data_IF_881983193817
#
_entry.id   IF_881983193817
#
_cell.length_a   1.000
_cell.length_b   1.000
_cell.length_c   1.000
_cell.angle_alpha   90.00
_cell.angle_beta   90.00
_cell.angle_gamma   90.00
#
_symmetry.space_group_name_H-M   'P 1'
#
loop_
_entity.id
_entity.type
_entity.pdbx_description
1 polymer ?
#
# COMPACT_ATOMS: atom_id res chain seq x y z
N UNK A 1 9.52 13.47 -14.36
CA UNK A 1 8.92 13.50 -12.99
C UNK A 1 9.67 12.28 -12.03
N UNK A 2 10.57 10.98 -12.68
CA UNK A 2 11.13 10.01 -11.76
C UNK A 2 12.44 10.07 -11.94
N UNK A 3 13.14 11.30 -12.16
CA UNK A 3 14.37 11.31 -12.31
C UNK A 3 15.36 10.90 -11.02
N UNK A 4 14.56 11.10 -10.27
CA UNK A 4 15.63 10.96 -8.76
C UNK A 4 15.04 9.61 -8.21
N UNK A 5 14.39 8.86 -8.73
CA UNK A 5 13.91 7.57 -8.47
C UNK A 5 15.20 6.10 -8.88
N UNK A 6 15.65 5.59 -7.90
CA UNK A 6 15.84 4.57 -8.33
C UNK A 6 14.86 3.43 -9.30
N UNK A 7 16.04 2.48 -9.92
CA UNK A 7 14.92 1.83 -11.49
C UNK A 7 13.90 0.86 -11.03
N UNK A 8 14.25 0.39 -9.42
CA UNK A 8 13.28 -0.72 -8.72
C UNK A 8 12.31 0.23 -8.03
N UNK A 9 12.68 1.50 -6.79
CA UNK A 9 11.15 2.83 -6.97
C UNK A 9 10.75 3.16 -7.83
N UNK A 10 10.83 3.70 -8.89
CA UNK A 10 10.58 4.10 -10.57
C UNK A 10 9.36 2.35 -10.94
N UNK A 11 9.55 0.83 -11.10
CA UNK A 11 9.35 -0.18 -11.28
C UNK A 11 8.25 0.01 -9.79
N UNK A 12 8.37 0.36 -9.04
CA UNK A 12 6.82 0.06 -7.96
C UNK A 12 5.89 1.08 -8.36
N UNK A 13 6.21 1.83 -8.87
CA UNK A 13 5.05 3.22 -9.42
C UNK A 13 4.64 2.90 -10.64
N UNK A 14 4.88 2.06 -11.51
CA UNK A 14 4.87 1.66 -12.85
C UNK A 14 3.86 0.90 -12.61
N UNK A 15 4.22 -0.49 -11.84
CA UNK A 15 3.46 -1.67 -11.44
C UNK A 15 2.11 -1.35 -10.63
N UNK A 16 2.37 -0.33 -9.91
CA UNK A 16 1.29 -0.18 -9.28
C UNK A 16 0.15 -0.03 -9.91
N UNK A 17 -0.16 0.83 -11.51
CA UNK A 17 -1.10 0.42 -12.20
C UNK A 17 -1.68 -0.41 -12.59
N UNK A 18 -0.66 -1.71 -12.48
CA UNK A 18 -0.92 -3.12 -13.54
C UNK A 18 -1.54 -3.38 -12.18
N UNK A 19 -1.18 -3.50 -10.73
CA UNK A 19 -1.84 -3.83 -9.90
C UNK A 19 -3.46 -3.53 -9.75
N UNK A 20 -3.42 -2.37 -9.86
CA UNK A 20 -4.56 -1.55 -10.04
C UNK A 20 -5.57 -2.15 -11.28
N UNK A 21 -4.88 -2.36 -12.29
CA UNK A 21 -5.48 -3.24 -13.23
C UNK A 21 -5.83 -4.54 -13.37
N UNK A 22 -5.03 -5.57 -12.92
CA UNK A 22 -5.38 -6.16 -12.27
C UNK A 22 -6.70 -6.76 -11.79
N UNK A 23 -6.56 -5.53 -10.64
CA UNK A 23 -7.87 -5.31 -9.55
C UNK A 23 -9.21 -4.87 -10.10
N UNK A 24 -9.19 -4.04 -11.25
CA UNK A 24 -10.17 -4.12 -12.37
C UNK A 24 -10.59 -2.48 -11.54
N UNK A 25 -9.79 -1.86 -10.25
CA UNK A 25 -9.36 -0.79 -9.57
C UNK A 25 -9.70 0.53 -10.58
N UNK A 26 -10.93 1.70 -10.18
CA UNK A 26 -10.89 2.55 -11.17
C UNK A 26 -9.54 3.00 -11.49
N UNK A 27 -9.17 3.31 -10.03
CA UNK A 27 -7.37 4.34 -9.84
C UNK A 27 -6.54 3.47 -9.20
N UNK A 28 -5.81 3.93 -9.20
CA UNK A 28 -4.35 3.54 -8.48
C UNK A 28 -4.42 4.01 -6.84
N UNK A 29 -4.39 3.70 -5.89
CA UNK A 29 -4.21 3.66 -4.07
C UNK A 29 -3.16 3.59 -3.77
N UNK A 30 -3.24 3.88 -2.46
CA UNK A 30 -1.93 3.66 -1.15
C UNK A 30 -1.60 2.40 -1.54
N UNK A 31 -2.67 1.04 -1.32
CA UNK A 31 -2.76 -0.22 -1.13
C UNK A 31 -1.96 -0.93 -2.24
N UNK A 32 -2.39 -0.14 -3.33
CA UNK A 32 -1.79 -0.44 -5.02
C UNK A 32 -0.25 -0.17 -4.86
N UNK A 33 0.04 0.78 -3.93
CA UNK A 33 1.88 1.19 -4.14
C UNK A 33 2.35 0.38 -3.10
N UNK A 34 1.75 -0.11 -2.31
CA UNK A 34 1.93 -1.19 -0.79
C UNK A 34 2.26 -2.40 -1.49
N UNK A 35 1.30 -2.82 -2.30
CA UNK A 35 1.16 -4.57 -2.88
C UNK A 35 2.73 -4.28 -3.92
N UNK A 36 2.61 -3.15 -4.41
CA UNK A 36 3.70 -3.09 -5.80
C UNK A 36 5.11 -2.63 -4.77
N UNK A 37 5.28 -2.48 -4.08
CA UNK A 37 6.60 -2.64 -3.06
C UNK A 37 6.96 -3.47 -3.12
N UNK A 38 5.94 -4.41 -2.24
CA UNK A 38 6.23 -5.72 -1.42
C UNK A 38 6.55 -6.96 -2.64
N UNK A 39 6.54 -6.65 -4.21
CA UNK A 39 6.81 -7.17 -5.16
C UNK A 39 8.22 -7.02 -5.81
N UNK A 40 8.68 -6.18 -6.02
CA UNK A 40 9.63 -5.29 -6.49
C UNK A 40 10.88 -4.78 -5.69
N UNK A 41 10.63 -5.01 -4.51
CA UNK A 41 12.03 -4.50 -3.17
C UNK A 41 12.06 -5.42 -2.51
N UNK A 42 13.29 -5.42 -1.42
CA UNK A 42 13.68 -6.13 -0.45
C UNK A 42 13.39 -5.41 0.58
N UNK A 43 12.83 -4.36 0.89
CA UNK A 43 12.94 -3.52 1.80
C UNK A 43 11.70 -4.11 3.14
N UNK A 44 10.81 -4.66 3.06
CA UNK A 44 10.17 -5.91 3.58
C UNK A 44 10.69 -6.80 3.99
N UNK A 45 11.45 -6.91 3.49
CA UNK A 45 11.97 -8.47 3.99
C UNK A 45 13.33 -8.30 4.89
N UNK A 46 14.06 -6.89 4.53
CA UNK A 46 15.23 -5.97 5.45
C UNK A 46 14.27 -5.99 7.28
N UNK A 47 12.95 -5.68 7.22
CA UNK A 47 12.46 -5.46 7.93
C UNK A 47 11.44 -7.16 8.76
N UNK A 48 12.23 -7.86 7.86
CA UNK A 48 11.10 -9.44 9.09
C UNK A 48 10.40 -9.68 7.97
N UNK A 49 9.04 -8.84 7.36
CA UNK A 49 8.26 -8.99 6.76
C UNK A 49 8.38 -9.82 5.60
N UNK A 50 8.49 -10.81 5.09
CA UNK A 50 8.38 -11.07 3.76
C UNK A 50 7.39 -11.45 2.90
N UNK A 51 6.99 -10.74 1.77
CA UNK A 51 5.81 -10.06 1.21
C UNK A 51 4.93 -10.49 -0.03
N UNK A 52 4.72 -12.45 0.63
CA UNK A 52 4.08 -13.33 0.62
C UNK A 52 3.22 -13.05 1.60
N UNK A 53 4.07 -12.84 2.80
CA UNK A 53 3.09 -12.49 4.11
C UNK A 53 2.09 -11.31 4.33
N UNK A 54 2.53 -10.11 3.75
CA UNK A 54 1.97 -8.97 3.07
C UNK A 54 0.84 -8.79 1.95
N UNK A 55 0.91 -10.15 1.52
CA UNK A 55 0.22 -10.08 0.28
C UNK A 55 -1.17 -10.65 0.72
N UNK A 56 -1.11 -11.36 2.06
CA UNK A 56 -2.23 -12.03 2.59
C UNK A 56 -3.25 -11.09 3.27
N UNK A 57 -2.28 -9.68 3.81
CA UNK A 57 -3.50 -9.15 4.80
C UNK A 57 -3.95 -7.87 3.84
N UNK A 58 -3.17 -7.92 2.44
CA UNK A 58 -3.59 -6.60 1.81
C UNK A 58 -4.75 -7.39 0.87
N UNK A 59 -4.79 -8.75 -0.13
CA UNK A 59 -5.56 -9.49 -0.36
C UNK A 59 -7.27 -9.53 0.96
N UNK A 60 -7.14 -9.74 1.75
CA UNK A 60 -8.15 -9.68 3.15
C UNK A 60 -8.55 -8.02 3.39
N UNK A 61 -7.71 -7.05 3.28
CA UNK A 61 -8.03 -5.34 3.44
C UNK A 61 -8.85 -4.92 1.86
N UNK A 62 -8.18 -5.51 0.77
CA UNK A 62 -8.98 -5.75 -0.48
C UNK A 62 -10.59 -6.09 -0.61
N UNK A 63 -10.77 -7.53 -0.29
CA UNK A 63 -12.38 -8.15 -0.07
C UNK A 63 -13.21 -7.21 0.42
N UNK A 64 -12.56 -6.56 1.75
CA UNK A 64 -13.50 -5.76 2.52
C UNK A 64 -13.50 -3.91 2.11
N UNK A 65 -13.52 -3.55 1.17
CA UNK A 65 -13.34 -2.63 0.57
C UNK A 65 -12.66 -1.56 0.60
N UNK A 66 -10.93 -2.09 1.13
CA UNK A 66 -10.16 -1.48 1.68
C UNK A 66 -10.29 -0.98 2.98
N UNK A 67 -11.02 -1.13 3.62
CA UNK A 67 -11.02 -1.04 5.32
C UNK A 67 -10.37 -2.49 6.03
N UNK A 68 -9.70 -1.63 7.12
CA UNK A 68 -8.42 -1.98 7.68
C UNK A 68 -8.89 -2.50 8.92
N UNK A 69 -8.08 -3.59 9.61
CA UNK A 69 -9.25 -4.54 10.51
C UNK A 69 -9.04 -3.36 12.14
N UNK A 70 -8.52 -2.87 12.17
CA UNK A 70 -8.90 -1.42 12.74
C UNK A 70 -10.71 -0.60 12.73
N UNK A 71 -10.62 -0.22 11.41
CA UNK A 71 -11.79 0.00 10.97
C UNK A 71 -13.09 -1.05 11.30
N UNK A 72 -12.47 -1.78 10.93
CA UNK A 72 -13.42 -3.26 10.82
C UNK A 72 -14.36 -3.51 12.44
N UNK A 73 -12.86 -3.61 13.14
CA UNK A 73 -13.18 -3.93 15.31
C UNK A 73 -13.82 -2.26 15.06
N UNK A 74 -13.56 -1.37 15.07
CA UNK A 74 -14.52 -0.11 15.02
C UNK A 74 -16.15 -0.25 14.71
N UNK A 75 -16.28 -1.22 13.80
CA UNK A 75 -17.82 -1.44 13.21
C UNK A 75 -18.03 -2.76 14.14
N UNK A 76 -17.19 -3.22 14.48
CA UNK A 76 -18.16 -4.57 15.23
C UNK A 76 -18.10 -3.92 16.71
N UNK A 77 -17.89 -2.72 17.06
CA UNK A 77 -18.23 -2.66 18.46
C UNK A 77 -19.55 -1.48 18.46
N UNK A 78 -20.08 -1.33 17.45
CA UNK A 78 -21.60 -0.91 16.68
C UNK A 78 -22.23 -1.95 16.60
N UNK A 79 -22.14 -2.98 16.55
CA UNK A 79 -22.88 -4.20 16.14
C UNK A 79 -22.86 -4.71 13.99
N UNK A 80 -21.95 -4.00 13.72
CA UNK A 80 -21.74 -4.45 12.58
C UNK A 80 -20.83 -5.32 12.42
N UNK A 81 -21.25 -6.74 11.68
CA UNK A 81 -20.42 -7.98 11.35
C UNK A 81 -20.19 -7.39 9.66
N UNK A 82 -19.01 -6.98 9.66
CA UNK A 82 -18.39 -6.71 8.04
C UNK A 82 -17.86 -8.07 7.44
N UNK A 83 -17.36 -8.84 7.70
CA UNK A 83 -17.45 -9.75 7.46
C UNK A 83 -18.65 -10.81 6.67
N UNK A 84 -19.74 -11.19 7.29
CA UNK A 84 -21.15 -11.38 7.18
C UNK A 84 -21.80 -10.20 6.18
N UNK A 85 -21.50 -9.33 6.03
CA UNK A 85 -21.70 -8.04 4.81
C UNK A 85 -21.02 -8.67 3.65
N UNK A 86 -19.63 -8.64 3.43
CA UNK A 86 -18.43 -8.77 2.45
C UNK A 86 -19.33 -10.09 1.89
N UNK A 87 -19.36 -11.43 2.88
CA UNK A 87 -19.88 -12.41 2.38
C UNK A 87 -21.76 -12.14 1.33
N UNK A 88 -22.38 -11.35 2.59
CA UNK A 88 -23.98 -11.68 1.65
C UNK A 88 -23.55 -10.62 0.18
N UNK A 89 -22.92 -9.79 -0.33
CA UNK A 89 -22.42 -9.13 -1.17
C UNK A 89 -21.67 -9.76 -2.01
N UNK A 90 -20.85 -10.66 -2.01
CA UNK A 90 -19.92 -11.53 -2.52
C UNK A 90 -21.02 -12.73 -3.15
N UNK A 91 -21.92 -13.44 -2.06
CA UNK A 91 -23.14 -14.53 -2.80
C UNK A 91 -23.91 -13.46 -3.94
N UNK A 92 -24.30 -12.19 -3.51
CA UNK A 92 -25.22 -11.70 -4.66
C UNK A 92 -24.41 -11.03 -6.27
N UNK A 93 -23.11 -10.77 -5.98
CA UNK A 93 -22.73 -9.39 -6.83
C UNK A 93 -21.33 -9.92 -7.47
N UNK A 94 -21.27 -11.51 -6.77
CA UNK A 94 -19.86 -12.20 -7.34
C UNK A 94 -18.30 -11.83 -6.48
N UNK A 95 -17.25 -12.69 -5.91
CA UNK A 95 -15.99 -12.29 -5.49
C UNK A 95 -15.21 -11.57 -5.97
N UNK A 96 -14.99 -10.62 -4.72
CA UNK A 96 -14.46 -9.21 -4.65
C UNK A 96 -15.67 -7.82 -4.64
N UNK A 97 -16.44 -8.06 -5.03
CA UNK A 97 -18.00 -6.89 -5.61
C UNK A 97 -17.37 -5.49 -4.71
N UNK A 98 -17.22 -5.69 -3.42
CA UNK A 98 -16.35 -4.44 -2.86
C UNK A 98 -14.89 -3.73 -3.07
N UNK A 99 -14.22 -4.31 -3.80
CA UNK A 99 -12.78 -3.68 -4.21
C UNK A 99 -13.03 -2.84 -4.89
N UNK A 100 -14.07 -2.11 -5.69
CA UNK A 100 -14.49 -1.08 -5.93
C UNK A 100 -14.01 -1.24 -7.65
N UNK A 101 -14.95 -0.22 -8.13
CA UNK A 101 -15.11 0.60 -9.96
C UNK A 101 -15.56 -0.25 -10.87
N UNK A 102 -16.58 0.67 -11.44
CA UNK A 102 -16.97 0.01 -12.92
C UNK A 102 -15.81 0.47 -13.64
N UNK A 103 -15.36 -0.91 -14.87
CA UNK A 103 -14.22 -1.14 -15.22
C UNK A 103 -13.87 0.67 -16.60
N UNK A 104 -12.76 0.88 -15.64
CA UNK A 104 -12.62 2.12 -16.67
C UNK A 104 -11.88 1.52 -18.02
N UNK A 105 -12.43 1.56 -19.08
CA UNK A 105 -12.38 1.54 -20.62
C UNK A 105 -11.19 1.58 -20.86
N UNK A 106 -10.54 2.72 -20.60
CA UNK A 106 -8.97 3.50 -20.54
C UNK A 106 -8.25 3.28 -20.16
N UNK A 107 -7.21 3.18 -20.65
CA UNK A 107 -5.58 3.20 -20.55
C UNK A 107 -5.10 3.41 -19.18
N UNK A 108 -4.19 4.16 -18.59
CA UNK A 108 -3.37 4.97 -17.45
C UNK A 108 -4.23 5.14 -16.85
N UNK A 109 -4.42 4.32 -15.77
CA UNK A 109 -5.35 4.51 -14.48
C UNK A 109 -4.79 5.66 -13.41
N UNK A 110 -5.71 6.66 -12.92
CA UNK A 110 -5.54 8.36 -12.56
C UNK A 110 -5.10 7.30 -10.80
N UNK A 111 -3.67 7.87 -10.43
CA UNK A 111 -3.74 8.42 -8.55
C UNK A 111 -4.87 8.59 -7.96
N UNK A 112 -5.45 8.04 -7.12
CA UNK A 112 -6.26 9.00 -5.66
C UNK A 112 -5.72 10.24 -5.11
N UNK A 113 -6.33 10.96 -4.41
CA UNK A 113 -5.26 12.04 -3.77
C UNK A 113 -4.30 11.81 -2.92
N UNK A 114 -4.80 10.47 -2.44
CA UNK A 114 -3.91 9.86 -0.59
C UNK A 114 -2.93 8.97 -1.75
N UNK A 115 -2.87 8.68 -2.59
CA UNK A 115 -1.76 8.24 -3.55
C UNK A 115 -0.83 9.53 -3.52
N UNK A 116 -1.75 10.37 -4.26
CA UNK A 116 -0.52 11.30 -4.39
C UNK A 116 0.35 11.84 -3.35
N UNK A 117 -0.80 11.97 -2.48
CA UNK A 117 0.03 12.21 -1.32
C UNK A 117 1.35 11.52 -0.88
N UNK A 118 1.21 9.93 -0.67
CA UNK A 118 1.83 9.12 -0.16
C UNK A 118 3.30 9.81 -1.33
N UNK A 119 3.33 9.76 -2.51
CA UNK A 119 4.33 9.83 -3.86
C UNK A 119 5.02 11.39 -3.92
N UNK A 120 3.74 12.21 -2.90
CA UNK A 120 4.50 14.08 -2.35
C UNK A 120 5.59 14.07 -1.01
N UNK A 121 4.80 12.40 -0.52
CA UNK A 121 5.90 12.48 0.89
C UNK A 121 6.44 11.64 0.51
N UNK A 122 6.96 10.94 -0.17
CA UNK A 122 8.40 10.62 -0.58
C UNK A 122 9.27 11.40 -0.84
N UNK A 123 9.07 12.33 -1.55
CA UNK A 123 10.08 13.10 -2.30
C UNK A 123 10.37 13.80 -0.47
N UNK A 124 9.71 14.29 -0.12
CA UNK A 124 9.86 15.29 1.54
C UNK A 124 11.04 14.15 2.29
N UNK A 125 10.46 12.81 2.48
CA UNK A 125 11.18 12.02 3.39
C UNK A 125 12.87 11.78 2.86
N UNK A 126 12.68 11.53 1.24
CA UNK A 126 14.15 11.49 1.11
C UNK A 126 14.85 13.18 0.69
N UNK A 127 14.22 13.87 1.05
CA UNK A 127 15.00 15.38 1.23
C UNK A 127 15.53 15.58 2.39
N UNK A 128 14.53 14.98 3.46
CA UNK A 128 14.93 15.48 5.15
C UNK A 128 16.14 14.53 5.07
N UNK A 129 16.22 13.13 4.57
CA UNK A 129 17.82 12.27 4.99
C UNK A 129 18.53 12.37 4.23
N UNK A 130 18.24 13.78 3.32
CA UNK A 130 19.51 13.90 2.61
C UNK A 130 20.11 13.21 1.49
N UNK A 131 19.09 11.85 0.66
CA UNK A 131 19.32 11.18 -0.43
C UNK A 131 19.62 11.87 -1.37
N UNK A 132 20.46 11.29 -2.30
CA UNK A 132 19.87 11.64 -3.84
C UNK A 132 19.53 10.69 -4.49
N UNK A 133 19.02 9.66 -3.76
CA UNK A 133 18.13 8.89 -4.81
C UNK A 133 17.07 8.39 -3.80
N UNK A 134 15.99 8.22 -4.51
CA UNK A 134 14.73 8.11 -4.11
C UNK A 134 14.63 6.29 -4.42
N UNK A 135 14.92 5.58 -2.95
CA UNK A 135 14.56 3.91 -3.03
C UNK A 135 13.28 4.04 -2.57
N UNK A 136 13.07 2.44 -2.81
CA UNK A 136 12.18 1.76 -2.13
C UNK A 136 11.63 2.10 -0.32
N UNK A 137 12.74 2.44 0.42
CA UNK A 137 12.46 2.62 1.45
C UNK A 137 11.89 4.00 1.81
N UNK A 138 12.54 4.78 0.99
CA UNK A 138 11.48 6.04 1.42
C UNK A 138 10.51 6.54 0.89
N UNK A 139 9.36 5.19 -0.16
CA UNK A 139 8.19 4.77 -0.49
C UNK A 139 7.61 4.43 1.09
N UNK A 140 8.48 3.29 1.77
CA UNK A 140 7.87 2.49 2.77
C UNK A 140 7.92 3.69 3.41
N UNK A 141 8.36 4.74 4.24
CA UNK A 141 8.49 5.07 4.98
C UNK A 141 7.51 6.65 4.85
N UNK A 142 6.85 7.14 4.08
CA UNK A 142 6.09 7.40 3.12
C UNK A 142 4.75 6.92 3.58
N UNK A 143 4.05 5.65 3.29
CA UNK A 143 3.43 4.95 3.73
C UNK A 143 2.66 4.24 4.79
N UNK A 144 3.79 4.44 5.67
CA UNK A 144 4.55 4.19 7.57
C UNK A 144 3.72 5.53 7.85
N UNK A 145 3.99 6.86 7.22
CA UNK A 145 3.79 8.22 7.84
C UNK A 145 2.43 8.80 7.36
N UNK A 146 1.81 8.32 6.47
CA UNK A 146 0.48 8.62 6.36
C UNK A 146 -0.83 7.90 7.01
N UNK A 147 -1.90 8.60 7.45
CA UNK A 147 -2.80 7.51 8.23
C UNK A 147 -3.69 6.65 6.87
N UNK A 148 -4.09 5.46 7.03
CA UNK A 148 -5.19 4.83 6.40
C UNK A 148 -4.67 3.26 5.99
N UNK A 149 -5.63 2.58 5.58
CA UNK A 149 -4.82 0.97 5.50
C UNK A 149 -4.16 0.40 5.24
N UNK A 150 -3.33 1.35 4.61
CA UNK A 150 -1.78 0.88 3.92
C UNK A 150 -0.83 0.87 4.97
N UNK A 151 -0.84 2.06 6.68
CA UNK A 151 -0.26 2.03 7.41
C UNK A 151 -1.00 1.24 8.32
N UNK A 152 -1.85 0.74 8.23
CA UNK A 152 -2.42 0.14 9.40
C UNK A 152 -2.01 -1.64 9.31
N UNK A 153 -1.98 -1.64 7.92
CA UNK A 153 -1.52 -3.25 7.47
C UNK A 153 0.22 -3.16 7.73
N UNK A 154 0.58 -2.43 7.75
CA UNK A 154 2.01 -2.29 7.92
C UNK A 154 2.35 -2.10 9.63
N UNK A 155 1.47 -1.81 10.17
CA UNK A 155 1.56 -1.47 11.66
C UNK A 155 1.35 -3.00 12.24
N UNK A 156 0.11 -3.48 11.64
CA UNK A 156 0.09 -5.10 11.91
C UNK A 156 1.31 -6.04 11.74
N UNK A 157 2.10 -5.83 10.79
CA UNK A 157 3.53 -6.50 10.98
C UNK A 157 4.41 -6.02 11.29
N UNK A 158 4.53 -4.89 12.61
CA UNK A 158 5.14 -3.98 13.80
C UNK A 158 6.24 -3.52 12.96
N UNK A 159 5.72 -2.82 11.28
CA UNK A 159 6.63 -2.10 10.41
C UNK A 159 5.83 -0.45 10.40
N UNK A 160 6.77 0.38 11.16
CA UNK A 160 6.52 1.65 11.34
C UNK A 160 7.14 2.25 10.60
N UNK A 161 6.86 3.83 10.53
CA UNK A 161 8.00 4.95 9.96
C UNK A 161 9.53 4.57 11.23
N UNK A 162 9.66 4.53 12.60
CA UNK A 162 10.35 4.42 13.30
C UNK A 162 11.53 3.12 12.91
N UNK A 163 11.03 1.81 12.61
CA UNK A 163 11.62 0.43 12.33
C UNK A 163 12.27 0.58 11.13
N UNK A 164 11.80 1.73 9.98
CA UNK A 164 12.19 2.14 9.11
C UNK A 164 12.85 2.89 8.38
N UNK A 165 13.27 4.43 9.81
CA UNK A 165 14.76 4.64 9.69
C UNK A 165 15.68 4.18 10.74
N UNK A 166 15.41 3.11 11.36
CA UNK A 166 16.44 2.20 11.92
C UNK A 166 16.81 1.60 11.19
N UNK A 167 16.12 0.86 9.87
CA UNK A 167 16.70 0.49 8.86
C UNK A 167 17.78 0.89 7.77
N UNK A 168 16.94 2.55 7.64
CA UNK A 168 18.33 3.12 6.57
C UNK A 168 19.57 3.69 7.50
N UNK A 169 19.43 3.85 8.47
CA UNK A 169 20.66 4.34 9.53
C UNK A 169 21.57 3.39 9.85
N UNK A 170 20.68 1.62 9.98
CA UNK A 170 21.69 0.35 9.31
C UNK A 170 22.64 0.31 8.34
N UNK A 171 22.08 0.69 7.16
CA UNK A 171 22.67 0.42 5.43
C UNK A 171 23.59 1.38 5.44
N UNK A 172 23.43 2.70 6.17
CA UNK A 172 24.50 3.76 5.89
C UNK A 172 25.43 3.70 6.62
N UNK A 173 25.40 3.05 7.53
CA UNK A 173 27.08 2.56 8.63
C UNK A 173 27.55 1.60 8.20
N UNK A 174 27.07 0.30 7.07
CA UNK A 174 27.75 -0.75 6.31
C UNK A 174 28.39 -0.52 5.02
#
# INVERSE_FOLDING_TARGET
MFERFTPEAREVVVEAQRVASDEASASVDPLHLLTSLARNTKVLTALGCPGDELADDLRRVRRRGGMSDADVEALSGFGIDVEHIVERVEQTHGPGALTGGQRSKRGHRPFTPEAKKVLAQTLREAVDVGSKRIEGEHLLLALTSLPGAAADVLAQRGIDSLAVRRLMERREAS
#
